data_IF_678394143917
#
_entry.id   IF_678394143917
#
_cell.length_a   1.000
_cell.length_b   1.000
_cell.length_c   1.000
_cell.angle_alpha   90.00
_cell.angle_beta   90.00
_cell.angle_gamma   90.00
#
_symmetry.space_group_name_H-M   'P 1'
#
loop_
_entity.id
_entity.type
_entity.pdbx_description
1 polymer ?
#
# COMPACT_ATOMS: atom_id res chain seq x y z
N UNK A 1 -53.26 -0.58 14.74
CA UNK A 1 -53.69 0.05 13.29
C UNK A 1 -52.52 0.89 12.51
N UNK A 2 -52.29 0.43 11.76
CA UNK A 2 -51.99 -1.09 11.03
C UNK A 2 -50.91 -0.69 9.78
N UNK A 3 -50.56 -1.84 9.59
CA UNK A 3 -50.12 -3.38 9.34
C UNK A 3 -50.79 -4.34 8.80
N UNK A 4 -51.60 -3.54 7.43
CA UNK A 4 -52.57 -4.28 6.31
C UNK A 4 -51.66 -3.04 5.05
N UNK A 5 -51.64 -3.16 3.94
CA UNK A 5 -51.97 -4.67 3.29
C UNK A 5 -50.99 -4.78 2.05
N UNK A 6 -50.07 -5.18 1.57
CA UNK A 6 -49.44 -5.50 0.08
C UNK A 6 -49.55 -6.78 -0.14
N UNK A 7 -50.53 -7.41 -1.19
CA UNK A 7 -51.11 -8.69 -1.29
C UNK A 7 -50.20 -8.86 -2.20
N UNK A 8 -49.37 -10.01 -2.65
CA UNK A 8 -49.22 -11.47 -4.14
C UNK A 8 -49.18 -10.58 -5.66
N UNK A 9 -47.88 -10.71 -5.80
CA UNK A 9 -47.83 -11.19 -7.41
C UNK A 9 -46.29 -12.01 -7.44
N UNK A 10 -46.17 -13.02 -7.84
CA UNK A 10 -44.76 -13.80 -7.62
C UNK A 10 -43.74 -13.06 -8.78
N UNK A 11 -42.15 -13.11 -8.22
CA UNK A 11 -41.23 -12.37 -8.72
C UNK A 11 -40.95 -13.43 -10.04
N UNK A 12 -41.24 -12.43 -11.45
CA UNK A 12 -40.77 -12.44 -12.49
C UNK A 12 -39.06 -12.59 -12.48
N UNK A 13 -38.82 -13.51 -12.65
CA UNK A 13 -37.17 -13.81 -12.72
C UNK A 13 -36.83 -12.70 -14.31
N UNK A 14 -36.49 -12.22 -14.58
CA UNK A 14 -35.84 -11.59 -16.02
C UNK A 14 -34.38 -11.89 -15.71
N UNK A 15 -34.31 -12.33 -16.56
CA UNK A 15 -32.97 -12.77 -17.31
C UNK A 15 -32.02 -11.73 -18.26
N UNK A 16 -31.19 -11.37 -17.45
CA UNK A 16 -30.44 -10.10 -18.14
C UNK A 16 -29.74 -10.94 -18.85
N UNK A 17 -29.75 -10.58 -20.75
CA UNK A 17 -29.51 -11.54 -21.90
C UNK A 17 -27.82 -10.71 -21.98
N UNK A 18 -26.71 -10.76 -21.60
CA UNK A 18 -25.45 -10.39 -21.85
C UNK A 18 -24.92 -11.40 -23.37
N UNK A 19 -25.18 -10.66 -24.72
CA UNK A 19 -24.16 -10.72 -25.50
C UNK A 19 -23.97 -12.34 -26.65
N UNK A 20 -24.84 -12.30 -26.95
CA UNK A 20 -24.71 -13.26 -28.43
C UNK A 20 -26.06 -13.37 -29.58
N UNK A 21 -26.10 -12.54 -30.51
CA UNK A 21 -26.90 -13.40 -31.29
C UNK A 21 -26.75 -14.12 -32.39
N UNK A 22 -27.22 -15.43 -32.15
CA UNK A 22 -27.94 -16.22 -32.96
C UNK A 22 -29.23 -16.54 -33.04
N UNK A 23 -29.38 -16.48 -34.34
CA UNK A 23 -30.68 -16.68 -34.36
C UNK A 23 -31.58 -18.44 -34.40
N UNK A 24 -31.59 -18.95 -33.22
CA UNK A 24 -32.58 -19.78 -33.12
C UNK A 24 -34.21 -19.85 -33.21
N UNK A 25 -34.54 -20.67 -34.07
CA UNK A 25 -36.00 -20.65 -34.53
C UNK A 25 -36.99 -20.81 -33.25
N UNK A 26 -38.32 -20.61 -32.49
CA UNK A 26 -39.07 -21.07 -31.69
C UNK A 26 -39.63 -22.64 -32.30
N UNK A 27 -38.46 -23.37 -31.92
CA UNK A 27 -38.85 -25.01 -31.66
C UNK A 27 -40.22 -24.90 -30.92
N UNK A 28 -41.29 -25.59 -31.26
CA UNK A 28 -42.12 -26.41 -29.77
C UNK A 28 -41.24 -27.53 -29.09
N UNK A 29 -40.96 -26.80 -27.89
CA UNK A 29 -40.85 -28.26 -27.05
C UNK A 29 -42.21 -29.17 -27.14
N UNK A 30 -41.50 -30.51 -27.73
CA UNK A 30 -43.11 -31.46 -28.00
C UNK A 30 -42.11 -32.42 -26.21
N UNK A 31 -43.30 -31.88 -25.64
CA UNK A 31 -43.33 -32.57 -24.24
C UNK A 31 -43.53 -34.14 -24.84
N UNK A 32 -42.22 -34.99 -24.94
CA UNK A 32 -42.38 -36.16 -24.34
C UNK A 32 -41.30 -36.68 -23.03
N UNK A 33 -42.47 -36.85 -22.71
CA UNK A 33 -41.52 -36.88 -20.79
C UNK A 33 -40.68 -37.60 -20.16
N UNK A 34 -39.84 -37.20 -19.68
CA UNK A 34 -39.64 -38.27 -18.14
C UNK A 34 -39.90 -37.21 -16.91
N UNK A 35 -40.97 -37.33 -16.07
CA UNK A 35 -41.15 -36.79 -15.13
C UNK A 35 -39.14 -36.87 -13.99
N UNK A 36 -38.32 -36.04 -14.17
CA UNK A 36 -37.37 -35.44 -12.78
C UNK A 36 -38.42 -35.88 -12.18
N UNK A 37 -38.34 -36.92 -10.65
CA UNK A 37 -38.96 -36.65 -9.56
C UNK A 37 -39.04 -35.84 -8.76
N UNK A 38 -40.06 -35.29 -8.06
CA UNK A 38 -39.94 -34.02 -7.46
C UNK A 38 -38.78 -33.74 -6.64
N UNK A 39 -38.53 -34.74 -5.80
CA UNK A 39 -37.21 -35.06 -4.92
C UNK A 39 -36.18 -34.67 -5.55
N UNK A 40 -35.72 -35.18 -6.70
CA UNK A 40 -34.47 -34.62 -7.43
C UNK A 40 -34.88 -33.10 -8.16
N UNK A 41 -35.53 -32.83 -8.86
CA UNK A 41 -35.31 -31.54 -9.11
C UNK A 41 -35.62 -30.59 -7.86
N UNK A 42 -35.82 -30.93 -6.81
CA UNK A 42 -36.04 -29.99 -5.72
C UNK A 42 -34.72 -29.82 -4.90
N UNK A 43 -34.08 -31.15 -4.95
CA UNK A 43 -32.51 -31.33 -4.56
C UNK A 43 -31.54 -30.55 -5.28
N UNK A 44 -31.74 -30.39 -6.80
CA UNK A 44 -30.93 -29.70 -7.59
C UNK A 44 -31.39 -28.38 -7.63
N UNK A 45 -32.65 -27.84 -7.08
CA UNK A 45 -32.88 -26.49 -6.92
C UNK A 45 -32.81 -25.76 -5.74
N UNK A 46 -32.59 -26.63 -4.72
CA UNK A 46 -31.21 -26.67 -3.35
C UNK A 46 -30.37 -26.49 -3.40
N UNK A 47 -29.84 -27.44 -4.21
CA UNK A 47 -28.38 -26.92 -4.41
C UNK A 47 -28.00 -25.96 -5.49
N UNK A 48 -28.56 -25.85 -6.66
CA UNK A 48 -28.10 -24.22 -6.95
C UNK A 48 -28.20 -22.73 -6.19
N UNK A 49 -29.42 -23.12 -5.83
CA UNK A 49 -29.52 -22.10 -4.43
C UNK A 49 -28.50 -21.70 -3.60
N UNK A 50 -28.13 -22.86 -3.07
CA UNK A 50 -27.04 -22.57 -2.40
C UNK A 50 -25.89 -22.14 -2.69
N UNK A 51 -25.73 -22.82 -3.84
CA UNK A 51 -24.26 -22.19 -4.48
C UNK A 51 -24.55 -20.76 -5.01
N UNK A 52 -25.60 -20.35 -5.17
CA UNK A 52 -26.33 -18.74 -5.67
C UNK A 52 -25.90 -17.91 -4.33
N UNK A 53 -26.13 -18.39 -3.41
CA UNK A 53 -26.45 -17.86 -2.09
C UNK A 53 -24.99 -17.53 -1.74
N UNK A 54 -24.00 -18.48 -1.79
CA UNK A 54 -22.47 -18.78 -1.23
C UNK A 54 -21.60 -17.54 -2.48
N UNK A 55 -22.45 -17.82 -3.67
CA UNK A 55 -21.31 -16.74 -4.68
C UNK A 55 -21.70 -15.53 -4.39
N UNK A 56 -23.16 -15.28 -4.02
CA UNK A 56 -23.75 -13.80 -3.44
C UNK A 56 -23.31 -13.09 -2.18
N UNK A 57 -22.82 -14.48 -1.22
CA UNK A 57 -21.95 -14.04 -0.17
C UNK A 57 -20.52 -13.42 -0.46
N UNK A 58 -20.11 -14.00 -1.71
CA UNK A 58 -18.58 -13.92 -1.81
C UNK A 58 -18.63 -12.36 -2.41
N UNK A 59 -19.70 -12.49 -3.33
CA UNK A 59 -19.63 -11.34 -4.30
C UNK A 59 -20.03 -9.66 -3.22
N UNK A 60 -20.97 -10.26 -2.28
CA UNK A 60 -21.00 -8.96 -0.98
C UNK A 60 -19.66 -8.94 -0.31
N UNK A 61 -18.65 -9.72 0.02
CA UNK A 61 -17.11 -10.00 0.39
C UNK A 61 -16.60 -8.93 -0.69
N UNK A 62 -16.70 -9.37 -2.57
CA UNK A 62 -15.50 -8.84 -3.33
C UNK A 62 -16.04 -7.08 -3.28
N UNK A 63 -17.42 -6.92 -2.99
CA UNK A 63 -17.64 -5.34 -3.20
C UNK A 63 -17.17 -4.91 -1.52
N UNK A 64 -17.61 -5.47 -0.74
CA UNK A 64 -16.74 -4.54 0.33
C UNK A 64 -15.04 -4.63 0.16
N UNK A 65 -14.48 -4.97 -0.11
CA UNK A 65 -12.73 -5.35 -0.54
C UNK A 65 -12.47 -4.51 -1.86
N UNK A 66 -13.33 -4.41 -3.14
CA UNK A 66 -13.10 -3.67 -3.78
C UNK A 66 -13.31 -1.58 -3.78
N UNK A 67 -13.59 -1.36 -2.33
CA UNK A 67 -13.78 -0.43 -1.78
C UNK A 67 -12.61 0.26 -0.75
N UNK A 68 -12.05 -1.18 -0.15
CA UNK A 68 -10.72 -0.99 0.70
C UNK A 68 -8.70 -0.75 0.20
N UNK A 69 -8.93 -1.37 -1.35
CA UNK A 69 -7.78 -1.08 -1.74
C UNK A 69 -7.20 0.06 -2.96
N UNK A 70 -7.77 1.39 -2.17
CA UNK A 70 -7.11 2.29 -3.32
C UNK A 70 -5.66 2.19 -2.65
N UNK A 71 -4.89 2.21 -2.77
CA UNK A 71 -3.18 2.06 -2.38
C UNK A 71 -3.26 3.90 -2.54
N UNK A 72 -3.41 4.39 -1.52
CA UNK A 72 -3.61 6.03 -1.21
C UNK A 72 -2.40 6.59 -1.73
N UNK A 73 -2.23 7.80 -3.11
CA UNK A 73 -1.56 8.61 -3.57
C UNK A 73 -0.75 9.30 -2.87
N UNK A 74 -1.60 9.63 -1.92
CA UNK A 74 -0.90 10.49 -0.56
C UNK A 74 0.21 9.72 0.06
N UNK A 75 0.10 8.27 0.39
CA UNK A 75 1.07 7.62 0.80
C UNK A 75 2.48 7.31 -0.01
N UNK A 76 2.32 7.60 -1.00
CA UNK A 76 3.51 6.91 -1.77
C UNK A 76 4.23 8.43 -1.81
N UNK A 77 3.06 9.61 -1.84
CA UNK A 77 3.87 11.02 -2.10
C UNK A 77 4.90 11.90 -0.52
N UNK A 78 4.34 10.88 -0.11
CA UNK A 78 4.71 11.33 2.00
C UNK A 78 6.41 10.41 1.58
N UNK A 79 6.60 9.01 1.33
CA UNK A 79 7.37 8.41 1.52
C UNK A 79 8.31 9.37 0.42
N UNK A 80 7.94 9.84 -0.54
CA UNK A 80 8.80 10.36 -1.55
C UNK A 80 9.56 11.90 -0.92
N UNK A 81 8.60 13.02 -0.31
CA UNK A 81 8.46 13.77 0.18
C UNK A 81 9.67 13.29 1.56
N UNK A 82 9.49 12.40 2.52
CA UNK A 82 10.30 11.96 3.79
C UNK A 82 11.65 11.65 3.12
N UNK A 83 11.56 10.55 2.40
CA UNK A 83 13.25 10.58 1.66
C UNK A 83 13.89 11.85 1.19
N UNK A 84 13.47 12.16 0.11
CA UNK A 84 13.68 14.10 -0.74
C UNK A 84 14.40 14.25 0.71
N UNK A 85 13.43 14.85 2.05
CA UNK A 85 13.92 15.80 3.30
C UNK A 85 14.75 15.06 3.83
N UNK A 86 14.91 13.60 3.77
CA UNK A 86 15.78 13.13 4.60
C UNK A 86 17.68 13.39 3.95
N UNK A 87 17.47 13.29 2.83
CA UNK A 87 18.41 13.87 1.89
C UNK A 87 18.87 15.28 1.84
N UNK A 88 18.15 15.72 2.05
CA UNK A 88 18.27 17.12 2.43
C UNK A 88 19.06 17.34 3.37
N UNK A 89 18.61 17.07 4.70
CA UNK A 89 19.21 16.98 6.17
C UNK A 89 20.27 16.55 6.22
N UNK A 90 20.22 15.55 5.69
CA UNK A 90 21.89 14.86 5.28
C UNK A 90 23.08 16.02 4.66
N UNK A 91 22.55 16.37 3.42
CA UNK A 91 22.99 17.23 2.98
C UNK A 91 23.62 18.75 4.01
N UNK A 92 22.48 19.19 4.99
CA UNK A 92 22.42 20.19 5.27
C UNK A 92 23.37 20.09 6.41
N UNK A 93 23.42 18.70 7.18
CA UNK A 93 24.35 18.58 8.28
C UNK A 93 25.92 18.50 7.43
N UNK A 94 26.05 18.10 6.60
CA UNK A 94 27.50 17.97 5.99
C UNK A 94 28.28 19.21 5.75
N UNK A 95 27.59 20.06 4.99
CA UNK A 95 27.62 22.05 5.43
C UNK A 95 28.10 22.45 6.02
N UNK A 96 27.31 22.37 7.17
CA UNK A 96 27.24 23.24 8.81
C UNK A 96 28.72 22.36 9.43
N UNK A 97 28.83 21.11 9.68
CA UNK A 97 30.16 20.81 9.62
C UNK A 97 31.54 21.09 8.64
N UNK A 98 31.46 21.36 8.11
CA UNK A 98 32.10 21.63 6.88
C UNK A 98 32.60 23.35 7.26
N UNK A 99 31.69 23.86 7.70
CA UNK A 99 31.76 25.53 7.71
C UNK A 99 31.82 25.78 9.25
N UNK A 100 31.77 25.02 10.09
CA UNK A 100 32.19 24.50 11.54
C UNK A 100 34.00 24.60 11.46
N UNK A 101 34.66 23.56 10.61
CA UNK A 101 35.95 23.04 10.38
C UNK A 101 36.32 24.45 9.93
N UNK A 102 35.77 25.26 9.09
CA UNK A 102 36.60 26.50 8.27
C UNK A 102 36.54 28.00 9.35
N UNK A 103 35.54 27.81 10.28
CA UNK A 103 35.05 28.85 10.99
C UNK A 103 36.16 28.49 12.54
N UNK A 104 36.53 27.47 13.02
CA UNK A 104 37.62 26.88 13.83
C UNK A 104 38.99 27.09 13.47
N UNK A 105 39.33 26.71 12.01
CA UNK A 105 40.72 27.42 11.53
C UNK A 105 40.45 28.56 10.73
N UNK A 106 39.83 29.23 10.77
CA UNK A 106 39.74 30.91 10.56
C UNK A 106 40.48 31.61 12.06
N UNK A 107 39.34 31.00 12.49
CA UNK A 107 39.65 31.60 14.23
C UNK A 107 40.92 31.20 14.66
N UNK A 108 41.84 30.16 14.91
CA UNK A 108 42.72 29.60 15.27
C UNK A 108 43.91 30.78 14.15
N UNK A 109 43.75 30.98 12.88
CA UNK A 109 44.67 31.94 12.26
C UNK A 109 44.73 33.41 12.64
N UNK A 110 43.47 33.49 13.17
CA UNK A 110 43.58 35.20 13.30
C UNK A 110 43.97 34.95 15.27
N UNK A 111 43.60 34.36 16.06
CA UNK A 111 44.68 34.50 17.18
C UNK A 111 45.93 34.24 16.93
N UNK A 112 46.54 33.65 15.99
CA UNK A 112 48.08 33.85 15.75
C UNK A 112 48.44 34.75 15.12
N UNK A 113 47.71 35.63 14.30
CA UNK A 113 48.02 35.97 14.22
C UNK A 113 47.80 37.96 14.75
N UNK A 114 47.03 37.87 15.51
CA UNK A 114 47.12 39.03 17.23
C UNK A 114 48.41 38.43 18.17
N UNK A 115 48.46 37.18 18.34
CA UNK A 115 49.91 37.09 18.87
C UNK A 115 51.21 37.67 18.78
N UNK A 116 51.25 37.73 16.94
CA UNK A 116 52.41 38.22 16.27
C UNK A 116 52.35 39.97 16.26
N UNK A 117 50.99 40.22 15.85
CA UNK A 117 50.49 42.06 15.72
C UNK A 117 51.29 42.56 17.23
N UNK A 118 50.78 41.50 18.08
CA UNK A 118 51.01 42.04 20.18
C UNK A 118 52.58 41.82 21.03
N UNK A 119 53.16 40.95 19.63
CA UNK A 119 54.97 40.55 19.90
C UNK A 119 55.63 42.01 19.64
N UNK A 120 54.85 42.45 18.09
CA UNK A 120 55.29 43.53 17.61
C UNK A 120 54.87 45.25 18.38
N UNK A 121 53.86 45.14 18.43
CA UNK A 121 53.22 46.60 19.21
C UNK A 121 53.89 46.55 20.68
N UNK A 122 54.19 45.13 21.61
CA UNK A 122 54.94 45.75 22.42
C UNK A 122 56.02 46.25 22.71
N UNK A 123 57.18 46.42 21.89
CA UNK A 123 58.70 46.73 21.43
C UNK A 123 58.31 48.03 21.10
N UNK A 124 57.72 48.96 20.69
CA UNK A 124 57.30 50.40 20.59
C UNK A 124 56.19 50.77 21.33
N UNK A 125 56.77 51.79 22.22
CA UNK A 125 56.00 53.06 22.64
C UNK A 125 55.74 53.84 21.56
N UNK A 126 55.53 54.00 20.53
CA UNK A 126 55.13 55.05 19.67
C UNK A 126 53.70 54.74 19.64
N UNK A 127 52.92 55.97 19.05
CA UNK A 127 51.44 55.77 18.43
C UNK A 127 51.16 54.50 17.59
N UNK A 128 52.30 54.61 16.49
CA UNK A 128 51.76 53.46 15.51
C UNK A 128 51.85 52.02 16.68
N UNK A 129 52.58 51.74 17.71
CA UNK A 129 52.86 50.62 18.41
C UNK A 129 51.51 50.50 19.48
N UNK A 130 50.85 51.54 20.02
CA UNK A 130 49.67 51.21 20.34
C UNK A 130 48.09 51.53 19.48
N UNK A 131 48.25 51.51 17.92
CA UNK A 131 47.79 51.39 16.63
C UNK A 131 47.33 49.66 16.51
N UNK A 132 48.63 49.09 16.53
CA UNK A 132 49.27 47.61 16.86
C UNK A 132 48.39 47.09 17.57
N UNK A 133 48.60 47.21 19.27
CA UNK A 133 48.07 47.36 20.06
C UNK A 133 45.97 46.92 19.75
N UNK A 134 45.79 47.98 19.28
CA UNK A 134 44.25 48.19 19.11
C UNK A 134 44.17 47.03 18.09
N UNK A 135 44.89 46.89 17.28
CA UNK A 135 44.81 45.78 15.89
C UNK A 135 44.63 44.55 16.82
N UNK A 136 45.88 43.94 17.22
CA UNK A 136 46.04 42.65 17.77
C UNK A 136 44.91 42.46 18.90
N UNK A 137 44.02 43.39 19.60
CA UNK A 137 42.87 43.45 20.66
C UNK A 137 41.42 43.10 19.77
N UNK A 138 41.71 43.97 18.74
CA UNK A 138 40.24 43.65 17.64
C UNK A 138 40.39 42.28 16.97
N UNK A 139 41.45 42.13 16.38
CA UNK A 139 41.87 40.82 15.77
C UNK A 139 41.62 39.36 16.81
N UNK A 140 41.67 39.40 18.31
CA UNK A 140 41.35 38.11 18.95
C UNK A 140 40.42 38.89 19.74
N UNK A 141 39.02 39.56 19.20
CA UNK A 141 37.44 39.55 19.68
C UNK A 141 36.96 39.20 18.35
N UNK A 142 37.72 39.00 17.69
CA UNK A 142 37.07 38.49 16.22
C UNK A 142 37.27 37.07 16.01
N UNK A 143 38.41 36.90 16.21
CA UNK A 143 38.89 35.52 16.78
C UNK A 143 37.96 34.46 17.58
N UNK A 144 37.75 34.75 18.87
CA UNK A 144 36.65 34.15 19.39
C UNK A 144 35.62 34.25 19.16
N UNK A 145 34.88 35.46 18.65
CA UNK A 145 33.65 35.46 17.71
C UNK A 145 32.98 34.18 16.84
N UNK A 146 34.48 33.94 15.93
CA UNK A 146 34.52 32.80 15.12
C UNK A 146 34.58 31.42 15.39
N UNK A 147 34.63 31.34 16.77
CA UNK A 147 35.01 30.27 17.63
C UNK A 147 33.49 29.87 18.44
N UNK A 148 32.91 31.29 18.45
CA UNK A 148 31.76 31.14 19.33
C UNK A 148 30.82 30.76 18.34
N UNK A 149 31.02 30.91 16.61
CA UNK A 149 29.74 31.44 15.76
C UNK A 149 29.86 29.82 15.39
N UNK A 150 31.05 29.40 15.40
CA UNK A 150 31.52 27.61 15.16
C UNK A 150 30.76 26.70 16.22
N UNK A 151 30.99 27.36 17.43
CA UNK A 151 29.98 26.45 18.72
C UNK A 151 28.79 26.10 18.96
N UNK A 152 28.46 27.19 18.14
CA UNK A 152 26.59 27.51 17.57
C UNK A 152 25.85 26.38 16.42
N UNK A 153 26.92 26.75 15.61
CA UNK A 153 26.77 25.66 14.44
C UNK A 153 26.59 24.49 14.95
N UNK A 154 27.35 23.89 15.92
CA UNK A 154 27.58 22.30 15.96
C UNK A 154 26.03 21.97 17.03
N UNK A 155 26.35 22.80 18.35
CA UNK A 155 24.86 22.47 19.50
C UNK A 155 23.56 23.03 18.83
N UNK A 156 22.91 24.18 17.88
CA UNK A 156 22.21 24.57 17.32
C UNK A 156 21.61 24.09 15.98
N UNK A 157 22.92 23.87 14.98
CA UNK A 157 22.05 23.25 14.14
C UNK A 157 22.76 21.63 13.82
N UNK A 158 23.62 21.06 14.11
CA UNK A 158 24.64 19.83 13.91
C UNK A 158 24.03 18.72 15.00
N UNK A 159 23.53 18.87 15.65
CA UNK A 159 23.21 18.54 17.02
C UNK A 159 21.43 18.14 16.49
N UNK A 160 20.97 19.09 16.44
CA UNK A 160 19.34 18.92 15.81
C UNK A 160 19.09 17.97 14.79
N UNK A 161 20.03 18.44 13.49
CA UNK A 161 20.08 17.85 12.54
C UNK A 161 20.26 16.73 12.85
N UNK A 162 21.48 15.84 13.65
CA UNK A 162 21.49 14.85 13.46
C UNK A 162 20.69 13.82 14.78
N UNK A 163 19.93 13.97 15.12
CA UNK A 163 18.39 13.43 16.10
C UNK A 163 17.44 13.30 15.22
N UNK A 164 16.87 14.80 14.51
CA UNK A 164 16.12 14.30 13.23
C UNK A 164 16.55 13.60 12.32
N UNK A 165 17.53 12.92 11.98
CA UNK A 165 18.11 11.88 10.98
C UNK A 165 17.62 11.08 11.58
N UNK A 166 18.36 10.83 12.65
CA UNK A 166 17.54 9.27 13.37
C UNK A 166 16.53 9.37 13.58
N UNK A 167 15.85 10.09 13.80
CA UNK A 167 14.15 10.00 13.97
C UNK A 167 13.72 9.75 12.82
N UNK A 168 13.76 10.29 11.83
CA UNK A 168 13.29 9.68 10.39
C UNK A 168 13.63 8.54 9.76
N UNK A 169 14.81 7.74 10.48
CA UNK A 169 15.31 6.53 10.16
C UNK A 169 14.42 5.89 10.93
N UNK A 170 14.32 5.55 12.34
CA UNK A 170 13.69 5.00 13.04
C UNK A 170 12.04 4.50 12.57
N UNK A 171 11.24 6.10 12.19
CA UNK A 171 10.74 5.61 11.72
C UNK A 171 10.16 5.90 10.22
N UNK A 172 10.94 5.65 9.56
CA UNK A 172 11.22 4.77 7.82
C UNK A 172 10.82 3.54 8.81
N UNK A 173 11.82 2.71 9.22
CA UNK A 173 12.07 1.26 10.09
C UNK A 173 10.47 1.10 10.06
N UNK A 174 9.65 1.45 11.08
CA UNK A 174 8.45 1.00 11.46
C UNK A 174 7.30 1.17 10.40
N UNK A 175 7.65 2.06 9.49
CA UNK A 175 7.14 2.32 8.12
C UNK A 175 6.94 0.74 7.28
N UNK A 176 8.66 0.65 6.93
CA UNK A 176 9.03 -1.02 6.19
C UNK A 176 8.26 -2.01 7.37
N UNK A 177 8.40 -1.86 8.63
CA UNK A 177 7.81 -3.29 9.35
C UNK A 177 6.59 -3.34 8.79
N UNK A 178 5.13 -2.26 8.74
CA UNK A 178 4.33 -2.13 8.68
C UNK A 178 3.85 -2.69 7.46
N UNK A 179 4.45 -2.21 6.32
CA UNK A 179 4.22 -2.80 5.37
C UNK A 179 4.81 -4.31 4.86
N UNK A 180 5.59 -4.94 5.46
CA UNK A 180 6.23 -5.71 5.41
C UNK A 180 4.43 -6.80 5.53
N UNK A 181 4.20 -6.65 6.72
CA UNK A 181 3.29 -7.17 7.61
C UNK A 181 1.73 -7.06 6.71
N UNK A 182 1.55 -6.31 6.11
CA UNK A 182 0.58 -6.11 5.04
C UNK A 182 0.71 -6.74 4.10
N UNK A 183 2.12 -6.75 3.34
CA UNK A 183 1.96 -7.38 2.20
C UNK A 183 2.08 -8.94 2.13
N UNK A 184 2.72 -9.26 3.33
CA UNK A 184 2.52 -10.80 3.84
C UNK A 184 1.04 -11.48 3.70
N UNK A 185 0.57 -10.24 4.44
CA UNK A 185 -1.23 -10.43 4.45
C UNK A 185 -1.96 -10.62 3.18
N UNK A 186 -2.08 -10.07 2.49
CA UNK A 186 -2.50 -9.71 1.69
C UNK A 186 -2.25 -10.69 0.40
N UNK A 187 -0.65 -11.09 0.34
CA UNK A 187 -0.45 -12.66 -0.32
C UNK A 187 -0.89 -13.83 0.09
N UNK A 188 -0.97 -14.03 1.33
CA UNK A 188 -1.54 -15.20 2.11
C UNK A 188 -3.58 -14.97 1.55
N UNK A 189 -4.10 -13.61 1.51
CA UNK A 189 -5.45 -13.47 0.85
C UNK A 189 -5.19 -14.03 -0.38
N UNK A 190 -4.78 -13.75 -1.30
CA UNK A 190 -4.13 -13.99 -2.85
C UNK A 190 -4.32 -15.58 -3.28
N UNK A 191 -3.42 -16.29 -2.00
CA UNK A 191 -3.58 -17.46 -2.05
C UNK A 191 -4.87 -18.10 -1.95
N UNK A 192 -4.90 -17.78 -0.41
CA UNK A 192 -6.45 -18.52 -0.37
C UNK A 192 -7.59 -17.83 -1.63
N UNK A 193 -7.73 -16.52 -2.52
CA UNK A 193 -8.90 -16.82 -3.39
C UNK A 193 -8.25 -17.23 -4.68
N UNK A 194 -6.90 -17.86 -4.96
CA UNK A 194 -6.81 -19.06 -5.62
C UNK A 194 -6.69 -20.16 -5.80
N UNK A 195 -7.00 -20.62 -4.35
CA UNK A 195 -7.68 -21.64 -3.94
C UNK A 195 -9.05 -22.05 -4.14
N UNK A 196 -9.75 -21.52 -3.51
CA UNK A 196 -11.26 -21.17 -3.90
C UNK A 196 -11.55 -21.18 -5.54
N UNK A 197 -11.14 -20.14 -5.96
CA UNK A 197 -11.03 -19.94 -7.42
C UNK A 197 -10.73 -21.81 -8.35
N UNK A 198 -9.77 -22.48 -8.09
CA UNK A 198 -9.12 -23.71 -8.41
C UNK A 198 -10.45 -24.66 -7.81
N UNK A 199 -10.69 -24.34 -6.68
CA UNK A 199 -12.06 -25.88 -6.11
C UNK A 199 -13.46 -25.30 -7.10
N UNK A 200 -13.48 -23.96 -6.98
CA UNK A 200 -14.91 -23.66 -7.60
C UNK A 200 -14.90 -24.38 -8.80
N UNK A 201 -13.71 -24.25 -10.20
CA UNK A 201 -13.69 -24.64 -11.40
C UNK A 201 -13.55 -26.08 -11.57
N UNK A 202 -13.00 -27.04 -10.47
CA UNK A 202 -13.40 -28.75 -10.17
C UNK A 202 -14.54 -28.77 -9.71
N UNK A 203 -14.88 -27.94 -9.06
CA UNK A 203 -16.89 -28.47 -8.74
C UNK A 203 -17.44 -28.27 -9.83
N UNK A 204 -17.46 -27.22 -10.77
CA UNK A 204 -18.24 -26.81 -12.32
C UNK A 204 -17.83 -28.07 -13.27
N UNK A 205 -16.62 -28.63 -13.36
CA UNK A 205 -16.27 -29.71 -14.09
C UNK A 205 -17.49 -31.12 -13.82
N UNK A 206 -16.81 -31.23 -12.37
CA UNK A 206 -17.74 -32.14 -11.93
C UNK A 206 -19.31 -32.70 -11.97
N UNK A 207 -19.68 -31.59 -11.63
CA UNK A 207 -21.22 -31.34 -12.04
C UNK A 207 -21.43 -31.28 -13.87
N UNK A 208 -20.75 -30.54 -15.00
CA UNK A 208 -20.87 -30.78 -15.64
C UNK A 208 -20.83 -32.42 -16.26
N UNK A 209 -19.89 -33.24 -15.74
CA UNK A 209 -19.59 -34.54 -16.03
C UNK A 209 -20.32 -35.00 -15.10
N UNK A 210 -21.06 -34.93 -14.23
CA UNK A 210 -22.12 -35.77 -13.61
C UNK A 210 -23.57 -35.59 -14.39
N UNK A 211 -23.94 -34.44 -14.81
CA UNK A 211 -25.01 -34.00 -15.49
C UNK A 211 -24.67 -34.80 -16.98
N UNK A 212 -23.67 -34.71 -17.74
CA UNK A 212 -23.47 -35.85 -18.89
C UNK A 212 -23.70 -37.25 -19.03
N UNK A 213 -23.18 -37.70 -17.96
CA UNK A 213 -23.90 -39.26 -17.07
C UNK A 213 -25.17 -39.17 -16.82
N UNK A 214 -25.81 -38.41 -16.48
CA UNK A 214 -27.02 -38.58 -16.29
C UNK A 214 -28.21 -38.21 -17.65
N UNK A 215 -27.61 -37.84 -18.51
CA UNK A 215 -28.59 -37.77 -19.68
C UNK A 215 -27.83 -38.62 -20.73
N UNK A 216 -26.31 -39.66 -20.53
CA UNK A 216 -26.03 -40.69 -21.18
C UNK A 216 -27.22 -42.34 -20.39
N UNK A 217 -27.43 -42.48 -19.13
CA UNK A 217 -28.77 -43.17 -18.36
C UNK A 217 -29.92 -42.49 -18.97
N UNK A 218 -30.17 -41.68 -18.96
CA UNK A 218 -31.59 -41.41 -19.19
C UNK A 218 -31.92 -42.08 -21.07
N UNK A 219 -30.68 -41.87 -21.72
CA UNK A 219 -30.79 -42.19 -23.25
C UNK A 219 -30.64 -44.02 -23.50
N UNK A 220 -30.19 -44.77 -22.32
CA UNK A 220 -29.80 -46.03 -22.34
C UNK A 220 -31.10 -46.49 -21.44
N UNK A 221 -31.96 -46.17 -20.60
CA UNK A 221 -33.36 -46.74 -20.23
C UNK A 221 -34.81 -46.41 -21.46
N UNK A 222 -34.48 -45.25 -22.17
CA UNK A 222 -35.51 -44.97 -23.67
C UNK A 222 -34.98 -46.17 -24.38
N UNK A 223 -34.07 -46.79 -24.66
CA UNK A 223 -33.64 -48.16 -25.75
C UNK A 223 -34.40 -49.42 -24.89
N UNK A 224 -34.16 -49.11 -23.75
CA UNK A 224 -34.53 -50.63 -23.41
C UNK A 224 -35.96 -51.47 -23.11
N UNK A 225 -36.96 -49.64 -22.78
CA UNK A 225 -38.20 -49.70 -22.95
C UNK A 225 -38.40 -50.38 -24.17
N UNK A 226 -37.74 -49.74 -25.12
CA UNK A 226 -38.42 -50.04 -27.00
C UNK A 226 -38.64 -51.71 -27.09
N UNK A 227 -37.52 -52.27 -26.48
CA UNK A 227 -37.46 -53.97 -26.42
C UNK A 227 -38.06 -54.31 -25.89
N UNK A 228 -38.71 -53.90 -24.53
CA UNK A 228 -39.29 -54.80 -23.97
C UNK A 228 -40.85 -54.92 -24.36
N UNK A 229 -41.27 -54.36 -25.88
CA UNK A 229 -42.59 -53.74 -25.98
C UNK A 229 -42.78 -54.40 -27.58
N UNK A 230 -42.31 -55.32 -28.08
CA UNK A 230 -42.71 -56.17 -29.04
C UNK A 230 -42.48 -58.24 -28.85
#
# INVERSE_FOLDING_TARGET
DDLTQLHKHGDVIRVFKVGKQSNVTSGKLHTTGDIMSEDVYQHILKYQNRCYLDMHKEEKIQIVDKKEYKFDDNWLKNQLLLSTTLITNIRRLGSALLLYEVELAYAAGLNKISEKIEKIASKSQSSVGNALHQLSVQTLVESETHKQLANTMIKDISIPLENLSKTQSEAKKQIEDCLGRKFKEWNKQKDKDNKYRGRSFEKCKEIESLISKMDEISKSTKNTVKDVSK
#
